data_IF_817720232567
#
_entry.id   IF_817720232567
#
_cell.length_a   1.000
_cell.length_b   1.000
_cell.length_c   1.000
_cell.angle_alpha   90.00
_cell.angle_beta   90.00
_cell.angle_gamma   90.00
#
_symmetry.space_group_name_H-M   'P 1'
#
loop_
_entity.id
_entity.type
_entity.pdbx_description
1 polymer ?
#
# COMPACT_ATOMS: atom_id res chain seq x y z
N UNK A 1 -10.35 -1.20 -29.29
CA UNK A 1 -12.09 -2.27 -28.84
C UNK A 1 -12.75 -0.90 -27.92
N UNK A 2 -12.52 0.09 -27.76
CA UNK A 2 -13.01 1.02 -26.51
C UNK A 2 -14.19 2.46 -27.19
N UNK A 3 -14.30 2.29 -28.95
CA UNK A 3 -14.69 3.45 -29.16
C UNK A 3 -16.10 3.70 -29.19
N UNK A 4 -17.34 2.79 -28.44
CA UNK A 4 -18.89 2.66 -28.35
C UNK A 4 -19.01 3.00 -26.94
N UNK A 5 -18.20 3.51 -26.12
CA UNK A 5 -18.73 4.10 -24.84
C UNK A 5 -19.32 5.46 -24.90
N UNK A 6 -20.73 5.16 -24.41
CA UNK A 6 -21.74 6.86 -24.74
C UNK A 6 -20.84 7.85 -23.81
N UNK A 7 -20.98 8.82 -24.23
CA UNK A 7 -20.46 9.83 -23.19
C UNK A 7 -21.31 10.03 -21.82
N UNK A 8 -22.29 9.64 -22.40
CA UNK A 8 -23.16 9.52 -20.79
C UNK A 8 -22.32 8.53 -19.39
N UNK A 9 -21.82 7.41 -20.27
CA UNK A 9 -21.18 6.56 -19.73
C UNK A 9 -20.27 6.51 -19.25
N UNK A 10 -19.11 7.25 -19.51
CA UNK A 10 -17.77 7.90 -19.28
C UNK A 10 -18.21 9.01 -18.14
N UNK A 11 -19.28 9.68 -18.63
CA UNK A 11 -19.46 11.02 -16.85
C UNK A 11 -19.84 10.55 -16.07
N UNK A 12 -20.60 9.32 -16.17
CA UNK A 12 -21.16 8.44 -15.12
C UNK A 12 -20.25 7.96 -14.28
N UNK A 13 -18.56 7.65 -14.84
CA UNK A 13 -17.85 6.73 -14.02
C UNK A 13 -16.79 7.79 -13.71
N UNK A 14 -17.22 8.83 -14.17
CA UNK A 14 -15.73 10.07 -13.56
C UNK A 14 -17.02 10.57 -12.42
N UNK A 15 -18.13 10.64 -12.48
CA UNK A 15 -18.63 12.10 -11.14
C UNK A 15 -18.34 10.34 -10.07
N UNK A 16 -18.75 9.32 -10.33
CA UNK A 16 -18.84 8.26 -9.22
C UNK A 16 -17.22 8.13 -8.76
N UNK A 17 -16.53 8.33 -9.07
CA UNK A 17 -15.33 8.50 -8.92
C UNK A 17 -15.13 9.80 -7.74
N UNK A 18 -15.51 10.89 -8.10
CA UNK A 18 -15.01 11.80 -7.49
C UNK A 18 -16.33 11.68 -6.22
N UNK A 19 -17.40 11.19 -6.42
CA UNK A 19 -18.01 11.67 -4.69
C UNK A 19 -17.33 10.37 -3.99
N UNK A 20 -16.55 9.69 -4.16
CA UNK A 20 -15.66 8.68 -3.24
C UNK A 20 -14.69 9.31 -2.94
N UNK A 21 -13.45 10.35 -3.37
CA UNK A 21 -12.98 10.80 -3.09
C UNK A 21 -12.96 12.13 -2.53
N UNK A 22 -13.87 12.69 -1.81
CA UNK A 22 -14.00 13.69 -1.20
C UNK A 22 -14.63 13.83 0.09
N UNK A 23 -14.94 12.36 0.81
CA UNK A 23 -15.42 12.57 2.16
C UNK A 23 -13.87 12.10 3.12
N UNK A 24 -13.49 12.54 3.06
CA UNK A 24 -11.72 12.81 3.89
C UNK A 24 -11.69 13.56 5.15
N UNK A 25 -12.08 14.80 4.86
CA UNK A 25 -11.76 15.65 5.62
C UNK A 25 -13.20 16.28 6.12
N UNK A 26 -14.09 15.78 7.07
CA UNK A 26 -14.87 16.46 7.30
C UNK A 26 -14.62 16.36 9.21
N UNK A 27 -14.29 17.93 9.36
CA UNK A 27 -14.26 18.23 10.98
C UNK A 27 -15.46 18.08 11.44
N UNK A 28 -15.42 17.88 12.94
CA UNK A 28 -16.45 17.32 13.48
C UNK A 28 -17.60 18.87 13.59
N UNK A 29 -18.78 19.41 12.95
CA UNK A 29 -18.93 20.40 13.49
C UNK A 29 -19.76 21.01 14.87
N UNK A 30 -18.97 20.06 16.37
CA UNK A 30 -19.55 20.14 17.47
C UNK A 30 -18.10 20.65 18.28
N UNK A 31 -18.17 21.91 18.78
CA UNK A 31 -16.90 22.47 19.42
C UNK A 31 -17.58 22.52 21.12
N UNK A 32 -17.90 21.53 21.38
CA UNK A 32 -18.51 20.66 23.00
C UNK A 32 -17.49 19.64 23.51
N UNK A 33 -16.75 18.82 22.72
CA UNK A 33 -15.73 17.80 23.43
C UNK A 33 -14.17 18.94 23.31
N UNK A 34 -14.49 19.35 23.82
CA UNK A 34 -13.08 20.34 24.06
C UNK A 34 -11.81 19.34 25.52
N UNK A 35 -12.16 18.07 25.60
CA UNK A 35 -11.57 18.07 26.40
C UNK A 35 -10.29 16.46 25.78
N UNK A 36 -10.75 15.69 25.19
CA UNK A 36 -10.06 15.42 24.06
C UNK A 36 -9.13 15.54 23.03
N UNK A 37 -8.04 15.64 23.01
CA UNK A 37 -6.95 16.10 21.97
C UNK A 37 -7.81 15.43 20.29
N UNK A 38 -8.42 13.99 20.25
CA UNK A 38 -8.89 13.25 19.22
C UNK A 38 -10.77 13.46 19.24
N UNK A 39 -11.07 14.32 17.95
CA UNK A 39 -12.32 14.39 18.39
C UNK A 39 -12.97 12.78 17.44
N UNK A 40 -11.87 11.91 17.23
CA UNK A 40 -12.71 10.85 16.50
C UNK A 40 -12.27 9.50 17.72
N UNK A 41 -11.89 9.66 18.81
CA UNK A 41 -11.83 9.11 20.05
C UNK A 41 -12.45 7.57 20.03
N UNK A 42 -13.94 8.29 19.93
CA UNK A 42 -14.89 6.90 20.27
C UNK A 42 -15.26 5.96 19.12
N UNK A 43 -14.73 6.20 17.79
CA UNK A 43 -14.67 5.87 16.43
C UNK A 43 -13.50 4.97 16.65
N UNK A 44 -12.55 5.42 17.38
CA UNK A 44 -10.99 5.17 16.86
C UNK A 44 -11.25 3.65 17.85
N UNK A 45 -11.34 4.18 18.99
CA UNK A 45 -11.58 2.52 19.83
C UNK A 45 -12.57 1.95 19.34
N UNK A 46 -13.22 1.99 18.84
CA UNK A 46 -14.06 1.27 17.80
C UNK A 46 -13.46 0.16 16.86
N UNK A 47 -12.78 0.81 16.35
CA UNK A 47 -11.81 0.46 15.06
C UNK A 47 -10.73 0.02 15.26
N UNK A 48 -10.17 0.31 16.58
CA UNK A 48 -8.93 -0.54 17.61
C UNK A 48 -9.74 -2.02 17.80
N UNK A 49 -10.58 -1.90 18.68
CA UNK A 49 -11.43 -2.85 19.13
C UNK A 49 -11.16 -4.02 18.12
N UNK A 50 -12.19 -3.12 16.83
CA UNK A 50 -12.25 -4.52 15.63
C UNK A 50 -11.06 -5.13 15.04
N UNK A 51 -10.06 -4.28 15.04
CA UNK A 51 -8.37 -4.72 14.89
C UNK A 51 -8.12 -5.36 15.55
N UNK A 52 -8.33 -5.42 17.11
CA UNK A 52 -7.53 -6.20 18.05
C UNK A 52 -8.18 -7.69 17.98
N UNK A 53 -9.63 -7.77 17.74
CA UNK A 53 -10.10 -9.12 17.06
C UNK A 53 -9.54 -10.02 16.09
N UNK A 54 -9.60 -9.15 14.89
CA UNK A 54 -9.57 -9.63 14.17
C UNK A 54 -7.96 -10.22 13.93
N UNK A 55 -6.70 -9.44 14.45
CA UNK A 55 -5.45 -10.16 15.03
C UNK A 55 -5.94 -11.34 16.09
N UNK A 56 -6.32 -11.09 16.77
CA UNK A 56 -6.90 -12.64 17.68
C UNK A 56 -7.19 -13.41 17.28
N UNK A 57 -8.02 -13.68 16.25
CA UNK A 57 -9.34 -14.79 16.11
C UNK A 57 -8.40 -14.82 14.63
N UNK A 58 -7.47 -14.04 13.78
CA UNK A 58 -7.54 -14.79 12.34
C UNK A 58 -5.82 -14.24 12.20
N UNK A 59 -5.55 -13.75 12.22
CA UNK A 59 -4.69 -13.13 11.75
C UNK A 59 -3.34 -13.86 12.46
N UNK A 60 -3.25 -13.21 13.78
CA UNK A 60 -2.20 -14.29 14.76
C UNK A 60 -2.30 -15.66 14.42
N UNK A 61 -3.77 -16.40 14.54
CA UNK A 61 -3.15 -18.01 14.11
C UNK A 61 -2.67 -18.28 13.16
N UNK A 62 -3.40 -17.35 11.92
CA UNK A 62 -3.22 -18.00 10.33
C UNK A 62 -1.48 -17.75 10.21
N UNK A 63 -0.46 -16.25 11.24
CA UNK A 63 0.38 -16.18 11.27
C UNK A 63 1.72 -16.86 11.35
N UNK A 64 0.86 -17.36 12.64
CA UNK A 64 1.56 -18.94 13.64
C UNK A 64 1.74 -19.98 12.87
N UNK A 65 0.77 -20.18 12.25
CA UNK A 65 0.63 -21.61 10.99
C UNK A 65 1.14 -21.64 9.97
N UNK A 66 1.41 -20.14 9.15
CA UNK A 66 2.31 -19.82 8.63
C UNK A 66 3.64 -19.94 8.77
N UNK A 67 4.58 -19.45 10.15
CA UNK A 67 5.72 -20.07 10.41
C UNK A 67 6.15 -21.09 10.54
N UNK A 68 5.37 -21.29 11.23
CA UNK A 68 5.05 -23.24 11.81
C UNK A 68 4.95 -23.99 10.27
N UNK A 69 4.99 -23.94 9.47
CA UNK A 69 4.55 -24.66 8.07
C UNK A 69 5.99 -24.52 6.72
N UNK A 70 6.17 -22.97 7.02
CA UNK A 70 6.80 -22.98 5.58
C UNK A 70 7.94 -22.15 6.22
N UNK A 71 9.35 -23.50 5.78
CA UNK A 71 10.62 -23.20 5.71
C UNK A 71 10.90 -21.77 5.97
N UNK A 72 12.52 -20.83 6.52
CA UNK A 72 12.84 -19.92 6.44
C UNK A 72 12.88 -19.07 5.25
N UNK A 73 13.37 -19.91 4.05
CA UNK A 73 13.92 -20.05 3.01
C UNK A 73 12.37 -19.38 2.24
N UNK A 74 11.25 -20.07 2.12
CA UNK A 74 10.23 -19.88 1.83
C UNK A 74 9.72 -18.65 2.37
N UNK A 75 9.82 -17.90 3.08
CA UNK A 75 9.60 -17.24 3.94
C UNK A 75 10.29 -15.89 3.17
N UNK A 76 11.36 -16.01 2.91
CA UNK A 76 12.17 -14.74 2.24
C UNK A 76 11.47 -14.78 0.58
N UNK A 77 11.43 -16.25 0.35
CA UNK A 77 10.71 -15.73 -1.11
C UNK A 77 9.38 -15.05 -1.69
N UNK A 78 8.38 -15.24 -0.54
CA UNK A 78 7.41 -14.51 -0.03
C UNK A 78 7.43 -13.15 -0.14
N UNK A 79 8.32 -12.61 1.06
CA UNK A 79 8.82 -11.18 1.27
C UNK A 79 9.19 -10.82 -0.25
N UNK A 80 10.26 -11.56 -0.07
CA UNK A 80 10.75 -10.87 -1.99
C UNK A 80 9.53 -10.83 -3.36
N UNK A 81 9.06 -11.37 -2.77
CA UNK A 81 7.65 -11.21 -3.85
C UNK A 81 7.09 -9.82 -3.42
N UNK A 82 6.24 -9.98 -2.56
CA UNK A 82 5.47 -9.19 -1.82
C UNK A 82 6.12 -7.67 -1.64
N UNK A 83 8.06 -7.29 -1.56
CA UNK A 83 8.52 -6.06 -1.94
C UNK A 83 8.27 -5.57 -3.11
N UNK A 84 8.99 -6.91 -4.38
CA UNK A 84 8.35 -6.33 -5.82
C UNK A 84 7.40 -6.05 -6.00
N UNK A 85 5.86 -6.23 -5.84
CA UNK A 85 4.84 -6.00 -5.92
C UNK A 85 4.68 -4.18 -5.44
N UNK A 86 5.01 -3.96 -4.92
CA UNK A 86 5.49 -2.67 -3.69
C UNK A 86 6.21 -1.88 -4.56
N UNK A 87 7.14 -2.24 -5.00
CA UNK A 87 8.13 -1.37 -6.23
C UNK A 87 7.31 -0.53 -6.76
N UNK A 88 6.28 -0.51 -7.84
CA UNK A 88 4.96 0.44 -8.95
C UNK A 88 4.68 1.83 -7.80
N UNK A 89 4.25 1.13 -6.71
CA UNK A 89 3.52 2.21 -5.65
C UNK A 89 5.20 3.31 -5.61
N UNK A 90 6.18 2.61 -4.84
CA UNK A 90 7.31 3.40 -4.69
C UNK A 90 7.80 4.50 -6.06
N UNK A 91 7.94 3.39 -6.75
CA UNK A 91 8.07 4.41 -8.33
C UNK A 91 7.28 5.97 -8.31
N UNK A 92 5.82 5.22 -8.00
CA UNK A 92 5.06 6.61 -8.49
C UNK A 92 5.03 7.74 -7.43
N UNK A 93 5.04 7.14 -6.21
CA UNK A 93 5.18 7.90 -4.85
C UNK A 93 7.02 9.01 -4.99
N UNK A 94 7.80 8.36 -5.47
CA UNK A 94 9.45 8.81 -5.71
C UNK A 94 9.05 10.31 -6.63
N UNK A 95 8.55 9.39 -7.93
CA UNK A 95 8.10 10.66 -9.07
C UNK A 95 7.44 11.95 -8.24
N UNK A 96 6.00 11.83 -7.53
CA UNK A 96 5.35 12.67 -7.09
C UNK A 96 6.17 14.13 -6.52
N UNK A 97 7.03 12.96 -5.57
CA UNK A 97 8.16 13.87 -4.69
C UNK A 97 9.22 14.58 -5.32
N UNK A 98 9.54 14.52 -6.71
CA UNK A 98 10.56 14.87 -7.32
C UNK A 98 11.83 14.08 -7.30
N UNK A 99 11.79 12.96 -6.38
CA UNK A 99 12.72 11.69 -6.44
C UNK A 99 13.57 10.99 -7.11
N UNK A 100 13.76 11.71 -8.63
CA UNK A 100 14.36 10.81 -9.83
C UNK A 100 14.93 9.86 -9.75
N UNK A 101 16.11 10.04 -9.07
CA UNK A 101 16.97 9.19 -8.84
C UNK A 101 16.46 8.16 -7.85
N UNK A 102 15.42 8.11 -6.91
CA UNK A 102 14.94 7.03 -5.80
C UNK A 102 13.75 6.17 -6.96
N UNK A 103 13.24 7.02 -8.18
CA UNK A 103 12.31 6.31 -8.95
C UNK A 103 13.11 5.45 -9.90
N UNK A 104 13.99 5.99 -10.51
CA UNK A 104 14.78 5.42 -11.58
C UNK A 104 15.93 3.62 -10.62
N UNK A 105 16.10 4.14 -9.70
CA UNK A 105 16.54 2.94 -8.60
C UNK A 105 15.56 1.70 -8.62
N UNK A 106 14.24 2.08 -8.01
CA UNK A 106 13.35 1.50 -7.80
C UNK A 106 12.62 0.62 -9.10
N UNK A 107 12.56 1.33 -10.46
CA UNK A 107 12.64 1.12 -11.92
C UNK A 107 13.62 -0.15 -11.69
N UNK A 108 14.58 0.35 -12.10
CA UNK A 108 15.87 -1.06 -12.26
C UNK A 108 15.38 -2.27 -11.33
N UNK A 109 15.33 -1.91 -9.71
CA UNK A 109 14.87 -3.22 -8.84
C UNK A 109 14.07 -3.77 -9.75
N UNK A 110 12.73 -2.93 -9.89
CA UNK A 110 11.66 -4.14 -10.44
C UNK A 110 11.91 -4.70 -11.96
N UNK A 111 12.59 -3.90 -12.76
CA UNK A 111 13.46 -5.08 -13.96
C UNK A 111 14.00 -6.11 -13.88
N UNK A 112 15.03 -5.99 -12.59
CA UNK A 112 15.88 -7.08 -12.64
C UNK A 112 14.93 -8.29 -11.79
N UNK A 113 14.75 -7.89 -10.40
CA UNK A 113 13.99 -8.59 -10.18
C UNK A 113 12.52 -10.08 -10.70
N UNK A 114 11.74 -8.75 -11.55
CA UNK A 114 10.87 -9.71 -12.09
C UNK A 114 11.92 -10.17 -13.11
N UNK A 115 12.89 -10.10 -14.17
CA UNK A 115 13.41 -11.17 -15.25
C UNK A 115 14.28 -11.88 -14.62
N UNK A 116 15.67 -11.48 -13.84
CA UNK A 116 16.30 -12.53 -13.02
C UNK A 116 16.06 -13.11 -11.99
N UNK A 117 15.17 -12.33 -11.45
CA UNK A 117 14.44 -13.19 -9.95
C UNK A 117 12.87 -13.62 -10.07
N UNK A 118 12.88 -14.05 -11.04
CA UNK A 118 11.72 -15.12 -11.16
C UNK A 118 10.55 -14.11 -10.71
N UNK A 119 9.82 -13.38 -11.18
CA UNK A 119 9.00 -12.50 -10.93
C UNK A 119 8.64 -11.78 -9.82
N UNK A 120 10.02 -11.42 -9.29
CA UNK A 120 10.66 -11.05 -7.51
C UNK A 120 10.12 -12.03 -7.04
N UNK A 121 10.28 -13.33 -7.06
CA UNK A 121 10.74 -14.17 -6.23
C UNK A 121 11.93 -14.35 -5.71
N UNK A 122 12.97 -13.86 -5.86
CA UNK A 122 14.30 -13.73 -5.77
C UNK A 122 14.65 -12.03 -5.66
N UNK A 123 15.80 -11.60 -5.21
CA UNK A 123 15.83 -10.01 -5.38
C UNK A 123 17.74 -10.25 -5.84
N UNK A 124 17.89 -10.22 -7.10
CA UNK A 124 19.07 -10.25 -7.62
C UNK A 124 19.61 -8.68 -7.43
N UNK A 125 18.31 -7.95 -7.60
CA UNK A 125 19.12 -6.50 -7.58
C UNK A 125 19.84 -6.07 -6.37
N UNK A 126 19.60 -6.44 -5.21
CA UNK A 126 20.28 -6.07 -3.81
C UNK A 126 21.69 -6.93 -4.03
N UNK A 127 22.60 -7.66 -4.84
CA UNK A 127 23.51 -8.26 -5.34
C UNK A 127 24.12 -7.20 -6.06
N UNK A 128 23.37 -6.75 -6.76
CA UNK A 128 23.90 -5.52 -7.70
C UNK A 128 24.16 -3.99 -6.76
N UNK A 129 23.96 -4.09 -5.41
CA UNK A 129 24.36 -2.79 -4.77
C UNK A 129 22.81 -1.94 -5.06
N UNK A 130 21.78 -2.42 -5.60
CA UNK A 130 20.77 -1.44 -5.92
C UNK A 130 19.49 -2.08 -4.73
N UNK A 131 19.78 -0.98 -3.70
CA UNK A 131 18.99 -0.80 -2.82
C UNK A 131 17.73 0.09 -2.67
N UNK A 132 16.44 -0.43 -2.13
CA UNK A 132 15.19 -0.24 -1.98
C UNK A 132 14.82 1.78 -1.80
N UNK A 133 14.64 2.50 -2.16
CA UNK A 133 14.17 3.92 -2.06
C UNK A 133 12.36 3.55 -1.60
N UNK A 134 12.49 3.30 -0.55
CA UNK A 134 10.80 3.39 0.31
C UNK A 134 10.06 4.53 -0.11
N UNK A 135 9.27 4.23 -0.35
CA UNK A 135 8.22 6.17 -0.44
C UNK A 135 6.53 5.51 -0.36
N UNK A 136 6.02 6.28 0.19
CA UNK A 136 4.25 5.79 0.30
C UNK A 136 3.45 7.27 0.37
N UNK A 137 1.93 7.20 -0.17
CA UNK A 137 1.13 8.41 -0.52
C UNK A 137 1.62 9.11 0.93
N UNK A 138 1.28 8.92 2.33
CA UNK A 138 1.53 9.59 3.11
C UNK A 138 2.74 10.03 3.04
N UNK A 139 3.67 10.31 3.01
CA UNK A 139 4.86 10.97 2.60
C UNK A 139 4.88 12.24 1.89
N UNK A 140 3.89 11.86 0.60
CA UNK A 140 3.74 12.71 -0.71
C UNK A 140 3.24 13.73 -0.50
N UNK A 141 1.89 13.82 0.41
CA UNK A 141 0.92 14.82 0.91
C UNK A 141 1.39 15.65 2.25
#
# INVERSE_FOLDING_TARGET
>A
MFKDLSPVLLAALLSFGTAFGLSGCAAPSNPTIASSDDPYEAQNRKVHALNRQLDKKIIRPVSKAYVAVVPPEGQIVVSNFADNLALPSSIVNNLLQGNIPGAGQNTLRLVVNSTLGLAGMFDPSSDFGLTEVRSDFGETL
#
